data_IF_249939209517
#
_entry.id   IF_249939209517
#
_cell.length_a   1.000
_cell.length_b   1.000
_cell.length_c   1.000
_cell.angle_alpha   90.00
_cell.angle_beta   90.00
_cell.angle_gamma   90.00
#
_symmetry.space_group_name_H-M   'P 1'
#
loop_
_entity.id
_entity.type
_entity.pdbx_description
1 polymer ?
#
# COMPACT_ATOMS: atom_id res chain seq x y z
N UNK A 1 9.30 -2.39 2.43
CA UNK A 1 7.38 -2.24 2.86
C UNK A 1 7.07 -3.21 4.17
N UNK A 2 6.74 -2.34 5.29
CA UNK A 2 6.87 -3.10 6.60
C UNK A 2 4.72 -3.19 6.74
N UNK A 3 3.84 -3.86 7.30
CA UNK A 3 2.72 -4.07 7.30
C UNK A 3 2.89 -4.43 8.97
N UNK A 4 2.10 -3.62 10.51
CA UNK A 4 1.73 -4.36 10.93
C UNK A 4 0.31 -4.57 11.48
N UNK A 5 0.03 -5.32 12.37
CA UNK A 5 -1.65 -5.57 12.90
C UNK A 5 -1.50 -5.42 14.29
N UNK A 6 -2.02 -3.61 14.74
CA UNK A 6 -2.84 -3.52 15.64
C UNK A 6 -3.26 -4.00 16.51
N UNK A 7 -3.02 -4.77 17.80
CA UNK A 7 -3.61 -5.28 18.75
C UNK A 7 -4.41 -4.28 19.63
N UNK A 8 -5.24 -4.35 20.57
CA UNK A 8 -5.78 -3.59 21.51
C UNK A 8 -5.07 -3.23 23.09
N UNK A 9 -3.95 -4.39 23.03
CA UNK A 9 -3.10 -4.19 23.92
C UNK A 9 -1.98 -3.44 23.49
N UNK A 10 -1.74 -3.11 22.84
CA UNK A 10 -0.39 -1.97 22.25
C UNK A 10 0.27 -3.10 21.76
N UNK A 11 0.18 -3.96 21.83
CA UNK A 11 1.26 -4.78 20.52
C UNK A 11 0.86 -4.97 18.97
N UNK A 12 1.91 -4.84 18.75
CA UNK A 12 2.23 -4.26 17.15
C UNK A 12 2.94 -6.02 16.57
N UNK A 13 2.10 -6.40 15.77
CA UNK A 13 2.59 -8.11 15.20
C UNK A 13 3.24 -7.68 13.94
N UNK A 14 4.72 -7.79 13.12
CA UNK A 14 4.64 -7.57 11.87
C UNK A 14 4.15 -8.69 10.83
N UNK A 15 3.22 -8.65 10.12
CA UNK A 15 2.45 -9.25 9.14
C UNK A 15 3.00 -9.32 8.20
N UNK A 16 3.73 -8.82 7.39
CA UNK A 16 4.33 -8.95 6.35
C UNK A 16 5.61 -7.35 6.81
N UNK A 17 6.77 -8.22 5.80
CA UNK A 17 8.17 -7.28 5.57
C UNK A 17 8.77 -7.23 4.44
N UNK A 18 8.58 -7.06 3.66
CA UNK A 18 9.39 -7.09 1.87
C UNK A 18 9.59 -5.31 1.33
N UNK A 19 10.70 -6.29 0.76
CA UNK A 19 11.64 -4.81 -0.47
C UNK A 19 11.20 -5.29 -1.54
N UNK A 20 10.71 -4.43 -2.46
CA UNK A 20 10.56 -4.51 -4.00
C UNK A 20 10.77 -3.67 -4.87
N UNK A 21 11.13 -3.93 -5.75
CA UNK A 21 11.92 -3.53 -6.67
C UNK A 21 10.75 -2.48 -7.81
N UNK A 22 10.97 -1.13 -7.75
CA UNK A 22 9.90 -0.33 -7.98
C UNK A 22 9.69 -0.21 -9.44
N UNK A 23 10.43 -0.39 -10.53
CA UNK A 23 9.59 -0.23 -11.90
C UNK A 23 9.00 -1.86 -12.15
N UNK A 24 9.59 -2.92 -11.39
CA UNK A 24 9.22 -4.46 -11.31
C UNK A 24 7.86 -4.29 -10.47
N UNK A 25 7.48 -3.36 -9.25
CA UNK A 25 6.12 -3.22 -8.88
C UNK A 25 5.01 -2.74 -9.56
N UNK A 26 5.88 -1.41 -10.60
CA UNK A 26 4.69 -0.28 -10.81
C UNK A 26 4.15 -1.32 -12.51
N UNK A 27 5.11 -1.96 -12.93
CA UNK A 27 4.52 -2.93 -14.29
C UNK A 27 4.41 -4.29 -13.85
N UNK A 28 4.36 -4.59 -12.90
CA UNK A 28 3.78 -6.15 -12.65
C UNK A 28 1.99 -6.12 -11.95
N UNK A 29 1.51 -6.84 -11.92
CA UNK A 29 0.36 -7.32 -11.17
C UNK A 29 0.78 -7.96 -10.16
N UNK A 30 0.29 -6.93 -8.80
CA UNK A 30 0.83 -7.25 -7.52
C UNK A 30 0.51 -8.83 -7.15
N UNK A 31 1.29 -9.43 -6.70
CA UNK A 31 0.83 -10.84 -6.28
C UNK A 31 0.14 -10.78 -4.91
N UNK A 32 0.28 -10.32 -4.34
CA UNK A 32 -0.28 -10.20 -2.76
C UNK A 32 -1.38 -9.43 -2.98
N UNK A 33 -2.65 -9.90 -2.08
CA UNK A 33 -4.11 -9.50 -2.63
C UNK A 33 -4.22 -8.17 -1.64
N UNK A 34 -3.58 -7.75 -0.53
CA UNK A 34 -3.37 -6.42 -0.16
C UNK A 34 -2.55 -5.51 -1.13
N UNK A 35 -1.70 -5.56 -1.58
CA UNK A 35 -0.87 -4.77 -2.11
C UNK A 35 -1.86 -4.54 -3.41
N UNK A 36 -2.30 -5.81 -4.19
CA UNK A 36 -3.44 -5.44 -5.49
C UNK A 36 -4.04 -4.59 -4.99
N UNK A 37 -4.57 -5.17 -3.90
CA UNK A 37 -6.29 -3.86 -3.40
C UNK A 37 -5.50 -2.12 -3.56
N UNK A 38 -4.36 -1.72 -2.72
CA UNK A 38 -4.00 -0.70 -2.50
C UNK A 38 -3.29 0.00 -4.01
N UNK A 39 -2.71 -0.90 -4.76
CA UNK A 39 -2.02 -0.86 -6.00
C UNK A 39 -3.63 -0.30 -6.74
N UNK A 40 -4.64 -0.94 -7.11
CA UNK A 40 -5.74 -0.87 -7.87
C UNK A 40 -6.31 0.52 -7.16
N UNK A 41 -6.46 0.90 -6.19
CA UNK A 41 -6.70 2.15 -5.90
C UNK A 41 -5.94 3.49 -6.36
N UNK A 42 -4.83 3.18 -5.85
CA UNK A 42 -3.78 3.98 -6.18
C UNK A 42 -3.67 4.54 -7.94
N UNK A 43 -3.60 2.86 -8.24
CA UNK A 43 -3.63 3.40 -10.29
C UNK A 43 -5.59 4.05 -10.56
N UNK A 44 -6.06 4.07 -9.64
CA UNK A 44 -7.53 4.32 -9.85
C UNK A 44 -7.45 6.03 -10.02
N UNK A 45 -6.96 6.50 -8.60
CA UNK A 45 -7.15 8.17 -8.60
C UNK A 45 -6.18 8.99 -8.17
N UNK A 46 -4.65 8.56 -8.93
CA UNK A 46 -3.59 8.73 -8.87
C UNK A 46 -3.12 9.11 -10.59
N UNK A 47 -2.46 10.19 -10.43
CA UNK A 47 -1.63 10.17 -11.95
C UNK A 47 -0.27 9.80 -11.75
N UNK A 48 -0.02 8.42 -11.29
CA UNK A 48 1.50 8.02 -11.23
C UNK A 48 1.58 7.03 -11.91
N UNK A 49 2.41 6.33 -13.36
CA UNK A 49 2.16 5.81 -14.56
C UNK A 49 2.42 4.50 -13.64
N UNK A 50 1.72 3.83 -14.28
CA UNK A 50 1.86 1.88 -14.33
C UNK A 50 3.20 1.49 -14.74
N UNK A 51 4.23 2.60 -15.40
CA UNK A 51 5.46 1.83 -15.79
C UNK A 51 6.56 3.19 -15.44
N UNK A 52 7.76 2.61 -15.42
CA UNK A 52 8.80 3.48 -15.13
C UNK A 52 9.20 3.81 -16.89
N UNK A 53 9.58 5.03 -17.01
CA UNK A 53 10.09 6.41 -16.22
C UNK A 53 9.18 7.17 -15.53
N UNK A 54 9.67 7.13 -13.66
CA UNK A 54 8.83 8.63 -13.22
C UNK A 54 9.09 9.21 -13.44
N UNK A 55 8.80 10.57 -14.28
CA UNK A 55 9.20 11.83 -14.50
C UNK A 55 10.05 12.84 -13.64
N UNK A 56 10.55 13.03 -14.05
CA UNK A 56 11.44 14.05 -13.25
C UNK A 56 10.59 15.64 -13.20
N UNK A 57 10.23 16.31 -12.69
CA UNK A 57 9.41 18.02 -12.16
C UNK A 57 8.30 17.56 -12.33
N UNK A 58 7.46 16.33 -12.40
CA UNK A 58 6.29 16.25 -12.37
C UNK A 58 5.32 15.47 -11.06
N UNK A 59 4.56 16.57 -10.57
CA UNK A 59 3.63 16.01 -9.44
C UNK A 59 2.98 15.11 -9.68
N UNK A 60 3.22 13.95 -9.00
CA UNK A 60 2.20 12.93 -8.53
C UNK A 60 1.62 13.24 -7.23
N UNK A 61 -0.20 13.22 -7.25
CA UNK A 61 -0.90 12.64 -6.36
C UNK A 61 -1.80 11.71 -6.45
N UNK A 62 -2.23 11.73 -4.98
CA UNK A 62 -3.27 10.41 -4.93
C UNK A 62 -4.63 11.12 -4.08
N UNK A 63 -5.49 11.20 -5.06
CA UNK A 63 -6.68 12.05 -4.17
C UNK A 63 -7.67 11.45 -4.20
N UNK A 64 -8.67 11.25 -3.46
CA UNK A 64 -9.62 10.29 -3.00
C UNK A 64 -9.43 9.00 -2.92
N UNK A 65 -8.35 8.33 -2.33
CA UNK A 65 -8.06 7.22 -2.11
C UNK A 65 -9.01 6.55 -0.95
N UNK A 66 -9.51 5.63 -1.49
CA UNK A 66 -10.79 5.04 -0.40
C UNK A 66 -9.98 3.37 -1.08
N UNK A 67 -10.37 2.90 0.33
CA UNK A 67 -10.61 0.95 0.29
C UNK A 67 -11.43 0.89 0.63
N UNK A 68 -12.49 -0.22 -0.15
CA UNK A 68 -13.77 -0.47 0.59
C UNK A 68 -13.77 -1.98 1.36
N UNK A 69 -14.53 -2.11 2.46
CA UNK A 69 -14.14 -3.52 2.78
C UNK A 69 -14.69 -4.86 1.70
N UNK A 70 -15.42 -4.31 0.64
CA UNK A 70 -15.42 -5.38 -0.27
C UNK A 70 -14.37 -5.64 -0.86
N UNK A 71 -13.07 -4.96 -0.83
CA UNK A 71 -11.69 -5.17 -1.78
C UNK A 71 -11.19 -6.28 -1.08
N UNK A 72 -11.31 -6.65 0.19
CA UNK A 72 -10.56 -7.40 1.17
C UNK A 72 -11.25 -8.98 0.67
N UNK A 73 -10.42 -10.05 0.74
CA UNK A 73 -11.17 -11.25 0.83
C UNK A 73 -11.87 -11.59 1.60
N UNK A 74 -12.97 -12.69 1.84
CA UNK A 74 -13.69 -12.55 2.80
C UNK A 74 -13.58 -12.94 4.21
N UNK A 75 -12.42 -14.23 3.98
CA UNK A 75 -11.31 -14.51 5.11
C UNK A 75 -10.47 -13.81 5.77
N UNK A 76 -10.66 -12.22 5.97
CA UNK A 76 -9.58 -11.23 5.97
C UNK A 76 -10.34 -11.06 7.31
N UNK A 77 -9.81 -11.40 8.59
CA UNK A 77 -9.88 -10.79 10.15
C UNK A 77 -10.50 -9.39 9.84
N UNK A 78 -11.12 -9.11 10.93
CA UNK A 78 -11.09 -7.75 11.60
C UNK A 78 -10.12 -7.67 12.39
N UNK A 79 -9.49 -6.56 11.83
CA UNK A 79 -8.34 -6.12 12.05
C UNK A 79 -7.58 -4.42 11.90
N UNK A 80 -7.05 -4.09 13.00
CA UNK A 80 -6.69 -2.80 11.98
C UNK A 80 -5.00 -2.66 12.10
N UNK A 81 -4.89 -1.76 10.91
CA UNK A 81 -3.34 -2.33 10.65
C UNK A 81 -2.44 -0.71 9.93
N UNK A 82 -1.33 -1.09 10.01
CA UNK A 82 -0.56 -0.24 9.92
C UNK A 82 0.21 -0.28 8.58
N UNK A 83 0.19 0.15 7.56
CA UNK A 83 1.62 0.16 6.57
C UNK A 83 2.57 1.10 5.98
N UNK A 84 3.60 0.74 6.02
CA UNK A 84 4.92 1.33 6.02
C UNK A 84 5.64 1.33 5.21
N UNK A 85 5.86 2.37 3.91
CA UNK A 85 7.35 2.06 2.92
C UNK A 85 7.61 2.92 2.74
N UNK A 86 8.72 3.44 2.57
CA UNK A 86 9.75 3.89 1.55
C UNK A 86 9.83 3.52 0.37
N UNK A 87 9.71 5.48 -0.43
CA UNK A 87 9.96 4.85 -2.01
C UNK A 87 11.43 5.74 -1.89
N UNK A 88 12.27 5.11 -2.75
CA UNK A 88 13.87 5.06 -2.62
C UNK A 88 14.02 5.21 -4.61
N UNK A 89 14.75 6.40 -4.90
CA UNK A 89 15.08 6.93 -6.00
C UNK A 89 16.90 6.61 -5.95
N UNK A 90 17.33 5.80 -7.01
CA UNK A 90 18.68 6.10 -7.32
C UNK A 90 19.43 5.95 -5.53
N UNK A 91 19.13 5.05 -4.27
CA UNK A 91 19.39 4.64 -3.41
C UNK A 91 18.73 5.85 -2.00
N UNK A 92 18.07 7.10 -2.46
CA UNK A 92 17.76 7.99 -1.72
C UNK A 92 15.87 7.77 -1.63
N UNK A 93 16.08 8.01 -0.18
CA UNK A 93 14.28 8.42 0.31
C UNK A 93 14.23 9.19 -0.50
N UNK A 94 13.33 9.34 -1.66
CA UNK A 94 12.26 10.47 -2.04
C UNK A 94 11.06 10.47 -0.97
N UNK A 95 10.12 9.25 -0.78
CA UNK A 95 8.95 9.23 0.10
C UNK A 95 9.09 8.42 0.98
N UNK A 96 8.44 8.75 2.13
CA UNK A 96 8.19 7.73 3.15
C UNK A 96 6.74 7.89 3.25
N UNK A 97 5.49 6.62 3.26
CA UNK A 97 4.53 6.53 3.30
C UNK A 97 4.34 5.78 4.52
N UNK A 98 2.46 6.45 5.26
CA UNK A 98 2.48 5.59 6.48
C UNK A 98 0.67 5.31 5.85
N UNK A 99 -0.03 4.09 5.48
CA UNK A 99 -1.17 4.03 5.52
C UNK A 99 -1.78 3.34 6.82
N UNK A 100 -2.51 4.04 7.09
CA UNK A 100 -3.61 3.28 8.68
C UNK A 100 -4.88 3.08 7.73
N UNK A 101 -5.41 1.26 8.25
CA UNK A 101 -6.46 1.32 7.61
C UNK A 101 -6.84 0.04 9.10
N UNK A 102 -8.40 0.26 8.56
CA UNK A 102 -9.06 -0.86 9.61
C UNK A 102 -10.25 -1.92 9.05
N UNK A 103 -10.11 -3.11 8.77
CA UNK A 103 -11.80 -4.10 8.15
C UNK A 103 -11.96 -4.69 8.89
N UNK A 104 -13.34 -4.51 8.94
CA UNK A 104 -14.72 -4.26 9.87
C UNK A 104 -15.43 -5.62 9.32
N UNK A 105 -15.90 -6.42 10.00
CA UNK A 105 -17.01 -7.74 9.03
C UNK A 105 -18.24 -6.66 9.25
N UNK A 106 -18.83 -6.50 7.74
CA UNK A 106 -19.88 -6.22 8.02
C UNK A 106 -21.20 -7.42 8.41
N UNK A 107 -21.75 -7.09 9.53
CA UNK A 107 -22.42 -8.20 10.40
C UNK A 107 -23.88 -7.60 9.55
#
# INVERSE_FOLDING_TARGET
>A
MTMFALKRSNHQVNVLNITLPGCKTLSQTQRANLLKIVAREVFRVANVPKKCPLLKDTLYSINNYTIRDDDFPVFTPTITWQLHFDILIANQTVAKVTINGRVRKLL
#
